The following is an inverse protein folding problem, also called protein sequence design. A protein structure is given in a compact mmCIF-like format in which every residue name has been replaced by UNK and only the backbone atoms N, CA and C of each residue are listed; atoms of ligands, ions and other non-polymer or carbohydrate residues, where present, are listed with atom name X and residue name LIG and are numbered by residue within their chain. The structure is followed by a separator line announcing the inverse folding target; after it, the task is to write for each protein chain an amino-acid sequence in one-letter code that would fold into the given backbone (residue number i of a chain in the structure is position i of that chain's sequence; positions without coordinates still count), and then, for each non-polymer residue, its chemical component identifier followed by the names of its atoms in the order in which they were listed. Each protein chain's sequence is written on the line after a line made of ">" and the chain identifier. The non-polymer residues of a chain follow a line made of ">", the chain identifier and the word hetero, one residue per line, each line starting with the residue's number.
data_IF_008501119194
#
_entry.id   IF_008501119194
#
_cell.length_a   1.000
_cell.length_b   1.000
_cell.length_c   1.000
_cell.angle_alpha   90.00
_cell.angle_beta   90.00
_cell.angle_gamma   90.00
#
_symmetry.space_group_name_H-M   'P 1'
#
loop_
_entity.id
_entity.type
_entity.pdbx_description
1 polymer ?
#
# COMPACT_ATOMS: atom_id res chain seq x y z
N UNK A 1 6.30 8.32 8.44
CA UNK A 1 7.98 7.73 8.05
C UNK A 1 7.72 8.54 6.39
N UNK A 2 6.59 7.79 5.44
CA UNK A 2 6.48 7.82 4.06
C UNK A 2 6.56 9.45 4.04
N UNK A 3 5.92 10.05 4.18
CA UNK A 3 5.85 11.74 4.41
C UNK A 3 7.33 12.42 4.53
N UNK A 4 8.12 12.24 5.75
CA UNK A 4 9.30 12.87 5.61
C UNK A 4 10.51 11.99 4.40
N UNK A 5 10.27 10.98 4.42
CA UNK A 5 11.20 10.46 3.29
C UNK A 5 11.03 10.96 1.79
N UNK A 6 10.11 10.60 1.45
CA UNK A 6 9.64 11.48 0.03
C UNK A 6 10.09 13.23 -0.10
N UNK A 7 10.26 13.80 1.61
CA UNK A 7 10.42 14.87 1.31
C UNK A 7 11.69 15.71 1.04
N UNK A 8 12.72 14.71 2.08
CA UNK A 8 13.81 14.81 1.70
C UNK A 8 15.00 14.27 0.61
N UNK A 9 13.80 12.97 0.17
CA UNK A 9 14.61 12.17 -1.16
C UNK A 9 14.00 12.44 -2.05
N UNK A 10 12.65 12.37 -2.24
CA UNK A 10 11.57 12.30 -3.51
C UNK A 10 11.33 11.06 -3.83
N UNK A 11 10.04 10.36 -3.85
CA UNK A 11 9.56 9.01 -3.97
C UNK A 11 8.82 9.07 -5.53
N UNK A 12 8.57 8.11 -6.46
CA UNK A 12 7.93 8.31 -7.40
C UNK A 12 6.24 7.45 -7.02
N UNK A 13 6.70 6.04 -6.75
CA UNK A 13 5.95 4.78 -6.66
C UNK A 13 6.27 4.47 -5.17
N UNK A 14 5.16 3.84 -4.48
CA UNK A 14 5.28 3.41 -4.01
C UNK A 14 4.84 1.83 -4.07
N UNK A 15 5.20 0.50 -2.75
CA UNK A 15 5.00 -1.20 -2.91
C UNK A 15 4.64 -1.29 -1.90
N UNK A 16 2.98 -1.58 -1.36
CA UNK A 16 3.17 -1.82 0.40
C UNK A 16 3.42 -3.38 0.32
N UNK A 17 4.05 -4.16 2.13
CA UNK A 17 3.67 -5.07 2.40
C UNK A 17 2.99 -5.26 2.87
N UNK A 18 2.76 -6.85 3.62
CA UNK A 18 1.52 -7.55 4.18
C UNK A 18 0.36 -6.73 4.28
N UNK A 19 -0.44 -6.52 3.83
CA UNK A 19 -1.89 -5.77 3.42
C UNK A 19 -2.50 -6.89 4.05
N UNK A 20 -2.72 -8.13 3.86
CA UNK A 20 -3.52 -9.18 4.62
C UNK A 20 -3.81 -8.79 5.88
N UNK A 21 -2.76 -8.48 6.97
CA UNK A 21 -2.30 -8.27 8.07
C UNK A 21 -2.68 -7.00 9.07
N UNK A 22 -2.76 -5.95 7.68
CA UNK A 22 -3.53 -4.85 8.02
C UNK A 22 -4.96 -4.67 7.72
N UNK A 23 -5.66 -5.56 8.90
CA UNK A 23 -6.98 -5.49 9.16
C UNK A 23 -8.32 -4.33 8.41
N UNK A 24 -7.30 -2.99 8.29
CA UNK A 24 -8.57 -2.01 7.96
C UNK A 24 -7.65 -1.41 6.55
N UNK A 25 -6.80 -1.71 6.20
CA UNK A 25 -6.14 -1.31 4.98
C UNK A 25 -5.60 0.32 5.31
N UNK A 26 -5.90 0.59 6.50
CA UNK A 26 -5.75 2.09 7.11
C UNK A 26 -3.93 2.33 6.58
N UNK A 27 -3.04 1.74 6.49
CA UNK A 27 -1.80 1.99 5.90
C UNK A 27 -1.50 2.28 4.45
N UNK A 28 -1.86 1.72 4.02
CA UNK A 28 -2.44 1.63 2.64
C UNK A 28 -2.60 2.85 2.04
N UNK A 29 -3.61 3.73 2.75
CA UNK A 29 -4.67 4.89 2.51
C UNK A 29 -3.60 6.09 3.30
N UNK A 30 -3.45 5.63 4.47
CA UNK A 30 -2.58 6.93 5.23
C UNK A 30 -1.53 7.21 4.34
N UNK A 31 -0.40 6.02 3.74
CA UNK A 31 0.68 6.36 3.14
C UNK A 31 0.26 7.21 1.61
N UNK A 32 -0.85 7.18 0.87
CA UNK A 32 -1.02 7.09 -0.50
C UNK A 32 -1.62 8.92 -0.29
N UNK A 33 -2.54 9.17 0.97
CA UNK A 33 -2.42 10.37 1.34
C UNK A 33 -1.42 11.32 1.58
N UNK A 34 -0.98 11.11 2.53
CA UNK A 34 0.10 11.54 2.99
C UNK A 34 1.63 12.30 1.83
N UNK A 35 1.76 10.89 0.68
CA UNK A 35 2.86 11.64 -0.26
C UNK A 35 1.84 11.77 -1.76
N UNK A 36 0.67 11.86 -2.03
CA UNK A 36 0.34 11.79 -3.16
C UNK A 36 0.92 11.13 -4.11
N UNK A 37 1.67 9.74 -3.58
CA UNK A 37 2.31 9.09 -4.92
C UNK A 37 1.27 7.57 -5.05
N UNK A 38 1.41 7.14 -6.38
CA UNK A 38 0.96 5.75 -6.93
C UNK A 38 1.16 4.73 -6.52
N UNK A 39 0.63 3.70 -5.84
CA UNK A 39 0.98 2.65 -5.38
C UNK A 39 0.66 1.33 -6.32
N UNK A 40 2.36 0.75 -6.83
CA UNK A 40 2.31 0.14 -7.76
C UNK A 40 2.10 -1.39 -8.06
N UNK A 41 2.45 -1.99 -6.12
CA UNK A 41 2.05 -2.96 -5.84
C UNK A 41 2.23 -3.47 -4.59
N UNK A 42 1.09 -4.36 -4.33
CA UNK A 42 0.80 -4.92 -2.64
C UNK A 42 1.46 -6.46 -2.24
N UNK A 43 2.09 -6.37 -1.95
CA UNK A 43 2.17 -8.28 -1.20
C UNK A 43 1.32 -8.38 0.29
N UNK A 44 0.45 -9.35 -0.39
CA UNK A 44 -0.35 -10.29 0.36
C UNK A 44 0.18 -11.24 1.64
N UNK A 45 1.19 -11.62 1.41
CA UNK A 45 1.22 -12.50 2.63
C UNK A 45 3.23 -12.55 2.62
N UNK A 46 4.09 -14.23 2.30
CA UNK A 46 5.06 -14.16 2.60
C UNK A 46 6.08 -14.48 1.77
N UNK A 47 5.27 -15.12 0.85
CA UNK A 47 6.04 -15.60 -0.61
C UNK A 47 5.98 -14.92 -2.15
N UNK A 48 6.91 -14.97 -2.98
CA UNK A 48 7.18 -13.77 -3.66
C UNK A 48 6.04 -13.70 -4.90
N UNK A 49 5.57 -14.98 -5.31
CA UNK A 49 4.11 -15.08 -5.58
C UNK A 49 2.85 -14.02 -5.10
N UNK A 50 3.33 -13.50 -3.82
CA UNK A 50 2.06 -13.22 -2.66
C UNK A 50 2.14 -11.22 -3.50
N UNK A 51 3.44 -11.31 -4.32
CA UNK A 51 3.42 -9.16 -4.25
C UNK A 51 2.52 -9.32 -5.88
N UNK A 52 1.90 -8.48 -5.84
CA UNK A 52 0.78 -8.16 -6.71
C UNK A 52 0.38 -6.90 -7.53
N UNK A 53 0.37 -6.79 -8.64
CA UNK A 53 0.15 -5.56 -9.02
C UNK A 53 -1.37 -4.99 -8.40
N UNK A 54 -0.84 -3.27 -8.08
CA UNK A 54 -1.83 -2.56 -7.21
C UNK A 54 -3.39 -2.72 -8.02
N UNK A 55 -4.68 -2.89 -7.42
CA UNK A 55 -6.01 -2.63 -7.86
C UNK A 55 -6.70 -2.09 -6.77
N UNK A 56 -7.77 -1.24 -7.71
CA UNK A 56 -9.06 -0.24 -7.14
C UNK A 56 -9.33 -1.46 -6.13
N UNK A 57 -9.30 -2.56 -6.53
CA UNK A 57 -10.76 -3.49 -6.42
C UNK A 57 -9.91 -4.21 -5.06
N UNK A 58 -8.21 -4.45 -4.57
CA UNK A 58 -8.21 -5.04 -3.91
C UNK A 58 -8.21 -4.08 -2.55
N UNK A 59 -8.73 -3.22 -2.72
CA UNK A 59 -8.72 -2.05 -1.57
C UNK A 59 -9.84 -2.04 -1.34
N UNK A 60 -11.07 -1.84 -2.30
CA UNK A 60 -12.67 -2.52 -1.81
C UNK A 60 -12.59 -3.76 -1.11
N UNK A 61 -12.34 -4.52 -1.52
CA UNK A 61 -12.00 -6.15 -1.17
C UNK A 61 -11.96 -5.68 1.01
N UNK A 62 -10.24 -5.07 0.94
CA UNK A 62 -10.52 -4.98 2.99
C UNK A 62 -11.24 -4.19 3.31
N UNK A 63 -11.73 -3.06 2.51
CA UNK A 63 -12.91 -2.32 2.99
C UNK A 63 -14.02 -2.79 3.17
N UNK A 64 -14.53 -3.79 2.18
CA UNK A 64 -16.07 -3.93 2.92
C UNK A 64 -15.55 -5.25 3.00
N UNK A 65 -14.90 -6.39 3.59
CA UNK A 65 -14.59 -7.27 3.98
C UNK A 65 -14.56 -7.94 6.09
N UNK A 66 -14.83 -6.23 6.52
CA UNK A 66 -14.81 -5.96 7.82
C UNK A 66 -16.35 -6.22 8.39
#
# INVERSE_FOLDING_TARGET
>A
QAKNFDEYVGIDYVILAKLDADARGGSAISISYQTNKPILFVGTGQDLEELKPFTKDLIKSILTSS
#
